data_IF_764579615373
#
_entry.id   IF_764579615373
#
_cell.length_a   1.000
_cell.length_b   1.000
_cell.length_c   1.000
_cell.angle_alpha   90.00
_cell.angle_beta   90.00
_cell.angle_gamma   90.00
#
_symmetry.space_group_name_H-M   'P 1'
#
loop_
_entity.id
_entity.type
_entity.pdbx_description
1 polymer ?
#
# COMPACT_ATOMS: atom_id res chain seq x y z
N UNK A 1 -6.41 30.47 24.74
CA UNK A 1 -6.62 29.11 24.91
C UNK A 1 -6.54 28.39 23.60
N UNK A 2 -5.73 27.60 23.44
CA UNK A 2 -5.41 27.65 22.00
C UNK A 2 -6.84 26.57 21.05
N UNK A 3 -7.16 27.41 20.02
CA UNK A 3 -7.99 26.99 19.10
C UNK A 3 -7.41 25.81 18.27
N UNK A 4 -8.09 24.86 19.20
CA UNK A 4 -8.39 23.43 18.11
C UNK A 4 -9.33 23.52 16.56
N UNK A 5 -7.81 23.77 15.04
CA UNK A 5 -8.73 23.87 13.95
C UNK A 5 -9.90 22.80 14.00
N UNK A 6 -11.01 22.76 13.40
CA UNK A 6 -11.90 21.90 12.92
C UNK A 6 -11.47 20.59 11.99
N UNK A 7 -10.61 20.05 12.43
CA UNK A 7 -10.38 18.90 11.42
C UNK A 7 -11.47 18.61 10.53
N UNK A 8 -11.81 19.24 9.49
CA UNK A 8 -12.53 18.91 7.92
C UNK A 8 -11.95 17.52 8.03
N UNK A 9 -12.71 16.48 8.39
CA UNK A 9 -12.95 15.00 8.30
C UNK A 9 -13.52 14.94 6.18
N UNK A 10 -12.02 15.35 5.50
CA UNK A 10 -12.12 15.64 3.98
C UNK A 10 -12.72 13.77 4.21
N UNK A 11 -13.73 13.74 3.48
CA UNK A 11 -14.02 12.14 2.49
C UNK A 11 -12.72 11.87 1.83
N UNK A 12 -11.85 11.38 2.63
CA UNK A 12 -10.49 10.93 1.61
C UNK A 12 -10.86 9.97 1.12
N UNK A 13 -10.92 10.49 -0.50
CA UNK A 13 -11.35 9.22 -1.07
C UNK A 13 -10.40 7.46 -1.25
N UNK A 14 -11.01 6.48 -1.07
CA UNK A 14 -10.17 5.38 -0.70
C UNK A 14 -8.63 5.18 -1.30
N UNK A 15 -8.35 5.95 -2.39
CA UNK A 15 -7.03 6.44 -2.72
C UNK A 15 -6.16 6.84 -2.35
N UNK A 16 -6.47 8.34 -1.52
CA UNK A 16 -6.14 9.37 -0.45
C UNK A 16 -5.70 8.55 0.92
N UNK A 17 -6.62 7.79 1.06
CA UNK A 17 -6.26 6.76 2.60
C UNK A 17 -5.13 5.74 1.93
N UNK A 18 -4.84 5.05 1.05
CA UNK A 18 -3.72 4.20 0.62
C UNK A 18 -2.86 4.95 0.57
N UNK A 19 -3.00 5.99 -0.52
CA UNK A 19 -1.80 6.83 -1.19
C UNK A 19 -0.84 7.25 0.58
N UNK A 20 -2.12 8.14 1.31
CA UNK A 20 -1.13 8.38 2.79
C UNK A 20 -0.32 7.43 3.35
N UNK A 21 -1.09 6.26 4.07
CA UNK A 21 -0.56 5.10 4.47
C UNK A 21 0.77 4.40 4.01
N UNK A 22 0.90 4.30 2.69
CA UNK A 22 2.15 4.69 2.05
C UNK A 22 3.06 5.75 2.13
N UNK A 23 2.77 6.92 1.87
CA UNK A 23 3.34 7.92 2.09
C UNK A 23 3.91 8.02 4.03
N UNK A 24 3.25 7.80 4.75
CA UNK A 24 3.50 7.34 5.96
C UNK A 24 4.19 6.46 6.47
N UNK A 25 4.17 4.91 5.47
CA UNK A 25 5.27 4.06 5.49
C UNK A 25 7.07 4.80 6.44
N UNK A 26 7.27 3.95 7.15
CA UNK A 26 8.93 4.30 7.76
C UNK A 26 9.92 2.95 7.09
N UNK A 27 11.25 3.04 6.99
CA UNK A 27 11.86 2.47 6.63
C UNK A 27 11.99 0.97 7.50
N UNK A 28 11.88 -0.08 6.84
CA UNK A 28 11.45 -1.76 7.39
C UNK A 28 9.54 -1.76 7.69
N UNK A 29 9.07 -0.52 7.33
CA UNK A 29 7.34 -0.70 7.29
C UNK A 29 6.64 -1.03 6.26
N UNK A 30 6.14 -2.43 6.48
CA UNK A 30 4.95 -2.40 5.15
C UNK A 30 3.70 -2.68 5.07
N UNK A 31 3.26 -2.03 3.84
CA UNK A 31 1.09 -2.16 4.16
C UNK A 31 0.87 -3.40 3.49
N UNK A 32 0.63 -4.22 3.74
CA UNK A 32 -0.83 -5.44 2.75
C UNK A 32 -2.08 -4.48 2.30
N UNK A 33 -2.10 -5.22 0.95
CA UNK A 33 -3.27 -4.86 0.35
C UNK A 33 -4.14 -6.42 0.02
N UNK A 34 -5.49 -6.94 0.44
CA UNK A 34 -5.99 -7.84 -0.21
C UNK A 34 -6.71 -7.37 -1.28
N UNK A 35 -5.88 -8.09 -2.40
CA UNK A 35 -7.04 -7.92 -3.94
C UNK A 35 -8.01 -8.47 -4.00
N UNK A 36 -8.68 -8.36 -4.68
CA UNK A 36 -10.61 -9.34 -5.19
C UNK A 36 -10.14 -11.17 -5.47
N UNK A 37 -10.71 -11.15 -4.86
CA UNK A 37 -10.48 -13.07 -5.16
C UNK A 37 -10.60 -13.28 -6.89
N UNK A 38 -11.02 -12.39 -8.07
CA UNK A 38 -11.00 -12.51 -9.22
C UNK A 38 -9.25 -12.10 -9.71
N UNK A 39 -8.79 -11.52 -8.87
CA UNK A 39 -7.10 -11.48 -9.05
C UNK A 39 -6.17 -12.50 -8.43
N UNK A 40 -7.11 -13.51 -8.13
CA UNK A 40 -6.67 -14.64 -7.35
C UNK A 40 -6.29 -14.51 -6.00
N UNK A 41 -7.04 -13.86 -5.10
CA UNK A 41 -7.18 -13.19 -3.26
C UNK A 41 -5.50 -13.26 -3.00
N UNK A 42 -4.42 -12.53 -3.90
CA UNK A 42 -3.78 -11.77 -3.26
C UNK A 42 -3.12 -10.73 -2.79
N UNK A 43 -2.31 -10.56 -1.73
CA UNK A 43 -1.96 -9.44 -1.00
C UNK A 43 -1.19 -8.63 -2.05
N UNK A 44 -1.45 -7.31 -2.15
CA UNK A 44 -0.58 -6.24 -2.84
C UNK A 44 0.05 -5.83 -0.99
N UNK A 45 1.63 -5.96 -1.40
CA UNK A 45 2.53 -5.57 0.10
C UNK A 45 3.06 -4.31 -1.15
N UNK A 46 2.91 -3.15 -0.06
CA UNK A 46 3.88 -1.76 -1.07
C UNK A 46 4.25 -1.60 0.79
N UNK A 47 5.96 -1.54 0.48
CA UNK A 47 7.06 -1.51 1.30
C UNK A 47 7.88 -0.17 0.90
N UNK A 48 8.72 0.19 1.70
CA UNK A 48 10.04 1.30 1.15
C UNK A 48 10.85 0.71 1.01
N UNK A 49 11.56 1.04 -0.16
CA UNK A 49 13.11 0.49 -0.78
C UNK A 49 13.58 1.36 0.57
N UNK A 50 14.67 0.50 1.62
CA UNK A 50 15.60 0.64 2.05
C UNK A 50 16.80 1.16 1.35
N UNK A 51 17.08 0.88 -0.16
CA UNK A 51 18.12 1.72 -0.67
C UNK A 51 17.92 3.01 -1.68
N UNK A 52 16.92 3.20 -1.58
CA UNK A 52 15.98 4.73 -1.68
C UNK A 52 16.43 6.25 -0.58
N UNK A 53 17.24 6.70 -1.30
CA UNK A 53 17.58 7.69 -2.65
C UNK A 53 18.21 7.01 -3.50
N UNK A 54 19.11 6.12 -2.81
CA UNK A 54 20.52 5.97 -3.50
C UNK A 54 20.18 4.85 -4.81
N UNK A 55 19.42 3.99 -4.90
CA UNK A 55 19.15 3.03 -5.77
C UNK A 55 17.28 2.69 -5.77
N UNK A 56 16.96 2.89 -7.44
CA UNK A 56 16.03 2.67 -7.54
C UNK A 56 14.65 3.26 -7.13
N UNK A 57 13.38 3.10 -7.07
CA UNK A 57 12.33 3.77 -6.65
C UNK A 57 11.60 3.59 -4.90
N UNK A 58 11.13 4.88 -4.43
CA UNK A 58 11.12 4.58 -3.50
C UNK A 58 10.05 3.59 -2.59
N UNK A 59 9.11 3.44 -3.24
CA UNK A 59 8.32 2.27 -3.16
C UNK A 59 8.14 0.97 -4.09
N UNK A 60 8.31 -0.22 -3.28
CA UNK A 60 8.09 -1.80 -3.85
C UNK A 60 6.40 -2.25 -3.75
N UNK A 61 6.24 -2.43 -4.72
CA UNK A 61 4.82 -3.36 -4.86
C UNK A 61 5.32 -4.85 -4.93
N UNK A 62 4.82 -5.58 -3.60
CA UNK A 62 4.69 -6.85 -3.89
C UNK A 62 3.56 -7.59 -4.19
N UNK A 63 3.55 -8.61 -4.88
CA UNK A 63 2.27 -9.58 -4.58
C UNK A 63 2.38 -11.40 -3.90
N UNK A 64 1.73 -11.21 -2.77
CA UNK A 64 1.77 -12.50 -2.21
C UNK A 64 0.72 -13.05 -2.42
N UNK A 65 0.74 -14.41 -2.73
CA UNK A 65 -0.59 -15.09 -2.48
C UNK A 65 -1.45 -15.19 -1.19
N UNK A 66 -2.50 -15.22 -1.32
CA UNK A 66 -3.07 -16.30 0.22
C UNK A 66 -3.17 -17.59 -0.34
N UNK A 67 -2.86 -18.59 0.51
CA UNK A 67 -2.96 -20.04 0.72
C UNK A 67 -3.43 -20.44 2.38
N UNK A 68 -4.75 -20.83 1.99
CA UNK A 68 -5.22 -21.27 3.33
C UNK A 68 -5.79 -20.18 4.42
N UNK A 69 -5.57 -18.94 3.97
CA UNK A 69 -6.16 -17.77 4.70
C UNK A 69 -4.81 -17.14 5.26
N UNK A 70 -3.82 -17.80 5.03
CA UNK A 70 -2.68 -16.98 4.94
C UNK A 70 -1.48 -16.56 4.10
N UNK A 71 -0.92 -15.49 3.87
CA UNK A 71 0.38 -15.11 3.59
C UNK A 71 1.01 -16.55 2.84
N UNK A 72 1.72 -16.68 1.81
CA UNK A 72 2.55 -17.60 1.14
C UNK A 72 3.96 -17.58 2.08
N UNK A 73 4.07 -16.56 2.70
CA UNK A 73 5.54 -15.54 2.71
C UNK A 73 6.21 -15.36 1.41
N UNK A 74 5.97 -16.04 -0.11
CA UNK A 74 6.48 -15.72 -1.14
C UNK A 74 5.95 -14.07 -1.51
N UNK A 75 6.39 -13.13 -1.28
CA UNK A 75 6.03 -11.66 -2.38
C UNK A 75 7.22 -12.03 -3.38
N UNK A 76 6.41 -12.07 -4.61
CA UNK A 76 7.01 -11.77 -6.16
C UNK A 76 6.85 -9.94 -6.21
N UNK A 77 7.80 -10.08 -6.02
CA UNK A 77 7.85 -8.28 -6.43
C UNK A 77 6.92 -7.80 -7.96
N UNK A 78 6.43 -6.77 -8.00
CA UNK A 78 5.66 -6.23 -9.33
C UNK A 78 6.33 -5.47 -9.70
N UNK A 79 6.62 -4.34 -9.28
CA UNK A 79 7.25 -3.25 -9.52
C UNK A 79 7.56 -2.44 -8.63
N UNK A 80 8.25 -1.17 -8.78
CA UNK A 80 8.45 -0.03 -7.76
C UNK A 80 7.88 1.17 -8.47
N UNK A 81 7.20 2.16 -7.79
CA UNK A 81 6.93 3.33 -7.70
C UNK A 81 7.60 4.27 -7.38
N UNK A 82 7.56 6.04 -7.52
CA UNK A 82 8.00 6.83 -6.80
C UNK A 82 6.71 7.93 -5.87
N UNK A 83 5.24 7.13 -6.67
CA UNK A 83 4.48 7.68 -6.65
C UNK A 83 3.42 6.51 -5.98
N UNK A 84 3.15 7.11 -4.85
CA UNK A 84 2.24 6.86 -3.55
C UNK A 84 0.52 6.56 -4.19
N UNK A 85 0.22 7.55 -5.12
CA UNK A 85 -0.94 8.01 -5.63
C UNK A 85 -1.61 6.16 -6.97
N UNK A 86 -0.34 6.62 -7.37
CA UNK A 86 -0.08 5.33 -8.55
C UNK A 86 -0.20 4.41 -8.09
N UNK A 87 0.32 3.52 -6.66
CA UNK A 87 0.07 2.66 -6.04
C UNK A 87 -1.24 2.40 -5.63
N UNK A 88 -2.00 3.49 -5.25
CA UNK A 88 -3.31 3.59 -4.51
C UNK A 88 -4.03 3.25 -5.40
N UNK A 89 -4.30 3.74 -6.56
CA UNK A 89 -5.00 3.93 -8.03
C UNK A 89 -5.29 2.27 -8.21
N UNK A 90 -3.75 1.48 -8.60
CA UNK A 90 -3.70 -0.23 -8.68
C UNK A 90 -4.20 -0.75 -7.71
N UNK A 91 -3.92 -0.63 -6.82
CA UNK A 91 -4.48 -1.40 -5.60
C UNK A 91 -6.65 -1.11 -5.54
N UNK A 92 -6.51 -0.07 -5.54
CA UNK A 92 -8.06 0.11 -5.70
C UNK A 92 -9.05 -0.51 -7.06
N UNK A 93 -8.06 -0.16 -8.13
CA UNK A 93 -8.44 -0.95 -9.27
C UNK A 93 -8.86 -2.21 -9.58
N UNK A 94 -8.08 -2.75 -8.14
CA UNK A 94 -8.08 -4.23 -8.34
C UNK A 94 -9.10 -5.10 -6.71
N UNK A 95 -9.99 -3.78 -6.15
CA UNK A 95 -11.13 -4.20 -5.41
C UNK A 95 -9.62 -4.10 -3.95
N UNK A 96 -8.63 -3.91 -3.82
CA UNK A 96 -7.64 -3.99 -3.10
C UNK A 96 -8.43 -3.25 -1.54
N UNK A 97 -8.80 -4.37 -0.84
CA UNK A 97 -8.57 -3.85 1.17
C UNK A 97 -7.68 -4.08 1.74
N UNK A 98 -7.43 -3.07 2.40
CA UNK A 98 -6.27 -2.51 3.95
C UNK A 98 -6.57 -4.18 4.56
N UNK A 99 -5.24 -5.14 3.97
CA UNK A 99 -4.65 -6.18 4.78
C UNK A 99 -4.47 -5.94 6.42
N UNK A 100 -5.32 -5.67 7.38
CA UNK A 100 -4.20 -5.21 8.39
C UNK A 100 -4.66 -6.66 9.97
#
# INVERSE_FOLDING_TARGET
>A
ATEAKPQKVKKLSPKDIIASKVEQLGPGESVSYRLAEVYGDGLAVVELNPQYPEKGKKYFLSLEKIVDGKPEGKRGHLWNSNKPKELAAWILERGGKLYS
#
